data_IF_305255081527
#
_entry.id   IF_305255081527
#
_cell.length_a   1.000
_cell.length_b   1.000
_cell.length_c   1.000
_cell.angle_alpha   90.00
_cell.angle_beta   90.00
_cell.angle_gamma   90.00
#
_symmetry.space_group_name_H-M   'P 1'
#
loop_
_entity.id
_entity.type
_entity.pdbx_description
1 polymer ?
#
# COMPACT_ATOMS: atom_id res chain seq x y z
N UNK A 1 -4.38 -13.37 10.98
CA UNK A 1 -3.27 -12.77 10.25
C UNK A 1 -2.78 -13.50 8.86
N UNK A 2 -1.95 -14.82 9.27
CA UNK A 2 -1.21 -15.60 8.59
C UNK A 2 -2.30 -15.97 7.04
N UNK A 3 -3.44 -16.49 7.39
CA UNK A 3 -4.36 -16.72 6.49
C UNK A 3 -5.03 -15.45 5.21
N UNK A 4 -5.06 -14.35 5.65
CA UNK A 4 -5.26 -13.49 5.22
C UNK A 4 -3.88 -13.24 3.94
N UNK A 5 -2.81 -13.61 4.88
CA UNK A 5 -1.07 -12.87 4.21
C UNK A 5 -1.25 -14.13 3.09
N UNK A 6 -1.55 -14.79 3.15
CA UNK A 6 -1.61 -16.16 2.08
C UNK A 6 -2.85 -15.99 1.07
N UNK A 7 -3.88 -15.27 1.17
CA UNK A 7 -4.63 -14.98 0.46
C UNK A 7 -4.02 -13.61 -0.55
N UNK A 8 -3.42 -12.63 0.15
CA UNK A 8 -2.91 -11.65 -0.65
C UNK A 8 -1.81 -11.73 -1.27
N UNK A 9 -1.49 -13.72 -1.69
CA UNK A 9 -0.49 -13.67 -2.59
C UNK A 9 1.32 -13.56 -1.81
N UNK A 10 1.24 -13.60 -0.47
CA UNK A 10 2.10 -13.63 0.44
C UNK A 10 2.33 -15.22 0.12
N UNK A 11 3.83 -15.54 -0.57
CA UNK A 11 4.53 -17.30 -0.57
C UNK A 11 5.45 -16.96 0.48
N UNK A 12 6.78 -16.13 0.87
CA UNK A 12 7.64 -15.60 1.58
C UNK A 12 7.22 -16.49 2.86
N UNK A 13 8.20 -16.94 3.76
CA UNK A 13 7.80 -17.66 5.08
C UNK A 13 7.02 -16.90 5.95
N UNK A 14 6.18 -17.02 6.92
CA UNK A 14 5.63 -15.65 8.12
C UNK A 14 5.86 -16.67 9.45
N UNK A 15 6.46 -16.76 10.93
CA UNK A 15 7.12 -17.21 11.63
C UNK A 15 5.82 -16.33 12.02
N UNK A 16 4.98 -17.10 13.31
CA UNK A 16 3.62 -17.44 13.79
C UNK A 16 3.60 -16.64 15.01
N UNK A 17 4.11 -15.15 15.21
CA UNK A 17 4.58 -14.25 16.28
C UNK A 17 3.93 -12.86 16.39
N UNK A 18 3.63 -12.79 17.44
CA UNK A 18 2.77 -11.60 18.00
C UNK A 18 2.95 -10.17 16.95
N UNK A 19 4.77 -9.97 16.92
CA UNK A 19 5.28 -8.81 16.00
C UNK A 19 5.05 -8.78 14.34
N UNK A 20 4.37 -9.99 13.83
CA UNK A 20 4.31 -9.95 12.74
C UNK A 20 3.52 -8.68 12.11
N UNK A 21 2.58 -8.23 12.37
CA UNK A 21 1.78 -6.71 12.38
C UNK A 21 2.83 -5.73 12.46
N UNK A 22 4.06 -5.64 12.81
CA UNK A 22 5.28 -4.55 12.68
C UNK A 22 5.96 -5.15 11.69
N UNK A 23 5.52 -5.92 11.08
CA UNK A 23 6.77 -6.55 10.22
C UNK A 23 7.84 -7.05 9.90
N UNK A 24 7.96 -8.30 10.72
CA UNK A 24 8.87 -9.21 11.14
C UNK A 24 9.59 -10.19 9.86
N UNK A 25 8.51 -10.32 9.04
CA UNK A 25 8.88 -11.04 7.88
C UNK A 25 9.36 -10.69 6.85
N UNK A 26 10.67 -11.25 6.25
CA UNK A 26 11.23 -10.79 5.11
C UNK A 26 10.74 -11.09 3.73
N UNK A 27 10.34 -9.71 2.98
CA UNK A 27 9.05 -10.22 1.76
C UNK A 27 9.88 -9.21 0.63
N UNK A 28 10.15 -10.18 -0.74
CA UNK A 28 9.88 -8.81 -1.45
C UNK A 28 9.31 -8.12 -1.94
N UNK A 29 9.82 -6.96 -2.77
CA UNK A 29 9.11 -5.53 -3.33
C UNK A 29 7.62 -6.07 -4.32
N UNK A 30 8.37 -7.54 -5.02
CA UNK A 30 7.06 -7.95 -6.01
C UNK A 30 5.84 -8.42 -5.07
N UNK A 31 5.84 -8.94 -4.14
CA UNK A 31 5.18 -9.83 -3.23
C UNK A 31 4.29 -8.66 -2.16
N UNK A 32 5.08 -7.86 -1.84
CA UNK A 32 4.60 -6.83 -1.13
C UNK A 32 3.31 -6.01 -2.38
N UNK A 33 4.08 -5.46 -3.43
CA UNK A 33 3.43 -4.47 -4.11
C UNK A 33 2.11 -5.60 -5.28
N UNK A 34 2.45 -6.78 -5.29
CA UNK A 34 0.96 -7.79 -5.78
C UNK A 34 0.43 -7.65 -4.55
N UNK A 35 0.32 -7.62 -2.96
CA UNK A 35 -0.86 -7.94 -1.93
C UNK A 35 -1.47 -6.19 -2.00
N UNK A 36 -0.54 -5.39 -2.26
CA UNK A 36 -0.92 -4.24 -2.07
C UNK A 36 -2.23 -3.51 -3.21
N UNK A 37 -1.82 -4.83 -4.42
CA UNK A 37 -2.80 -4.17 -5.47
C UNK A 37 -4.34 -4.28 -5.21
N UNK A 38 -4.34 -5.84 -4.63
CA UNK A 38 -5.54 -6.38 -3.93
C UNK A 38 -6.42 -5.13 -3.34
N UNK A 39 -6.02 -4.35 -2.44
CA UNK A 39 -6.85 -3.12 -2.65
C UNK A 39 -7.57 -2.16 -3.32
N UNK A 40 -6.38 -2.09 -4.61
CA UNK A 40 -6.79 -1.27 -5.85
C UNK A 40 -7.80 -1.52 -6.67
N UNK A 41 -7.67 -3.48 -6.54
CA UNK A 41 -8.32 -4.20 -7.51
C UNK A 41 -9.54 -5.06 -7.14
N UNK A 42 -10.36 -3.64 -5.50
CA UNK A 42 -11.16 -4.01 -4.91
C UNK A 42 -11.64 -5.62 -4.22
N UNK A 43 -10.36 -5.80 -3.37
CA UNK A 43 -10.21 -7.53 -2.85
C UNK A 43 -9.88 -8.67 -3.72
N UNK A 44 -9.37 -8.50 -4.91
CA UNK A 44 -9.69 -9.44 -5.62
C UNK A 44 -8.03 -9.47 -5.70
N UNK A 45 -7.17 -10.27 -5.17
CA UNK A 45 -5.29 -10.75 -5.47
C UNK A 45 -5.74 -10.86 -7.10
N UNK A 46 -4.22 -10.62 -7.73
CA UNK A 46 -4.25 -10.84 -9.32
C UNK A 46 -2.45 -11.16 -9.17
N UNK A 47 -1.91 -12.45 -9.18
CA UNK A 47 -0.39 -12.65 -9.45
C UNK A 47 0.21 -11.82 -10.31
N UNK A 48 1.59 -11.25 -9.76
CA UNK A 48 2.18 -10.38 -10.72
C UNK A 48 2.87 -11.03 -11.91
N UNK A 49 2.76 -10.71 -13.14
CA UNK A 49 2.95 -11.87 -14.02
C UNK A 49 3.73 -10.77 -15.19
N UNK A 50 4.86 -11.12 -15.68
CA UNK A 50 5.93 -10.64 -16.13
C UNK A 50 5.94 -11.58 -17.39
N UNK A 51 5.34 -12.38 -17.79
CA UNK A 51 5.52 -12.95 -19.67
C UNK A 51 3.87 -13.25 -19.34
N UNK A 52 3.57 -12.86 -20.56
CA UNK A 52 2.05 -13.34 -20.69
C UNK A 52 1.93 -14.35 -21.89
N UNK A 53 3.07 -14.45 -22.55
CA UNK A 53 3.06 -15.24 -23.97
C UNK A 53 4.48 -15.31 -24.68
N UNK A 54 4.47 -16.52 -24.89
CA UNK A 54 5.78 -17.22 -25.63
C UNK A 54 5.30 -17.13 -26.81
N UNK A 55 6.43 -17.23 -27.98
CA UNK A 55 6.18 -17.43 -29.57
C UNK A 55 7.32 -17.47 -30.12
N UNK A 56 7.17 -18.36 -31.76
CA UNK A 56 8.39 -19.10 -32.21
C UNK A 56 8.18 -17.75 -33.14
N UNK A 57 9.46 -18.34 -33.93
CA UNK A 57 9.42 -16.98 -34.86
C UNK A 57 8.34 -16.52 -36.24
N UNK A 58 7.78 -17.63 -35.90
CA UNK A 58 6.59 -17.87 -36.99
C UNK A 58 5.44 -17.18 -36.61
N UNK A 59 5.40 -16.52 -35.42
CA UNK A 59 3.90 -15.86 -35.13
C UNK A 59 3.38 -17.33 -34.09
N UNK A 60 3.91 -18.43 -34.23
CA UNK A 60 3.13 -19.77 -33.27
C UNK A 60 2.72 -19.49 -31.81
N UNK A 61 1.97 -19.93 -31.14
CA UNK A 61 2.18 -19.46 -29.81
C UNK A 61 2.53 -20.76 -29.22
N UNK A 62 3.70 -20.75 -28.66
CA UNK A 62 4.36 -21.63 -28.10
C UNK A 62 3.65 -22.38 -26.41
N UNK A 63 3.62 -20.72 -25.86
CA UNK A 63 2.66 -21.14 -24.44
C UNK A 63 2.14 -19.55 -24.07
N UNK A 64 1.06 -19.33 -23.51
CA UNK A 64 0.54 -18.68 -22.44
C UNK A 64 -0.08 -18.73 -21.38
N UNK A 65 0.46 -17.42 -20.16
CA UNK A 65 0.53 -17.29 -18.71
C UNK A 65 -0.68 -16.44 -18.80
N UNK A 66 -1.89 -17.30 -17.78
CA UNK A 66 -2.36 -16.83 -17.38
C UNK A 66 -2.56 -16.59 -16.06
N UNK A 67 -2.92 -15.10 -14.78
CA UNK A 67 -2.05 -14.41 -13.81
C UNK A 67 -3.37 -15.18 -12.97
N UNK A 68 -3.27 -15.88 -11.76
CA UNK A 68 -3.82 -16.80 -10.71
C UNK A 68 -4.71 -15.25 -10.50
N UNK A 69 -5.99 -15.67 -9.55
CA UNK A 69 -6.29 -14.58 -9.26
C UNK A 69 -7.22 -15.07 -8.09
N UNK A 70 -7.80 -14.54 -7.01
CA UNK A 70 -8.25 -15.19 -5.50
C UNK A 70 -9.23 -13.85 -5.05
N UNK A 71 -10.24 -14.14 -4.59
CA UNK A 71 -10.67 -13.39 -3.78
C UNK A 71 -10.33 -13.58 -2.66
N UNK A 72 -9.37 -12.50 -1.90
CA UNK A 72 -8.75 -12.24 -0.82
C UNK A 72 -9.74 -11.45 0.14
N UNK A 73 -10.11 -10.28 0.20
CA UNK A 73 -11.07 -9.72 1.12
C UNK A 73 -11.88 -8.90 0.29
N UNK A 74 -13.14 -9.10 0.92
CA UNK A 74 -14.49 -7.71 0.00
C UNK A 74 -13.85 -6.48 -0.67
N UNK A 75 -14.67 -6.58 -1.37
CA UNK A 75 -14.62 -5.25 -1.92
C UNK A 75 -14.84 -3.45 -0.93
N UNK A 76 -15.49 -3.53 0.21
CA UNK A 76 -15.40 -3.04 1.19
C UNK A 76 -14.65 -2.92 2.06
N UNK A 77 -13.93 -3.98 2.43
CA UNK A 77 -12.81 -3.79 3.50
C UNK A 77 -11.57 -3.58 2.09
N UNK A 78 -11.67 -3.98 0.90
CA UNK A 78 -10.54 -3.28 0.41
C UNK A 78 -11.11 -1.41 0.61
N UNK A 79 -12.26 -0.96 -0.03
CA UNK A 79 -12.20 0.65 -0.06
C UNK A 79 -12.27 1.39 1.30
N UNK A 80 -12.47 0.29 2.22
CA UNK A 80 -12.10 1.36 3.91
C UNK A 80 -10.31 1.25 4.18
N UNK A 81 -9.72 -0.13 3.58
CA UNK A 81 -8.79 0.05 3.64
C UNK A 81 -7.60 1.08 2.76
N UNK A 82 -7.82 1.57 2.01
CA UNK A 82 -7.59 3.01 1.00
C UNK A 82 -8.00 3.83 2.00
N UNK A 83 -9.57 4.28 2.42
CA UNK A 83 -9.64 5.13 2.81
C UNK A 83 -8.74 5.34 4.40
N UNK A 84 -8.38 4.31 4.84
CA UNK A 84 -7.29 4.82 6.07
C UNK A 84 -5.93 4.57 5.57
N UNK A 85 -5.51 4.56 4.41
CA UNK A 85 -4.29 4.93 3.86
C UNK A 85 -4.05 6.03 3.09
N UNK A 86 -5.26 6.66 3.18
CA UNK A 86 -5.73 7.93 2.28
C UNK A 86 -4.83 9.24 3.57
N UNK A 87 -5.22 8.57 4.81
CA UNK A 87 -5.35 9.78 5.89
C UNK A 87 -3.46 9.79 6.48
N UNK A 88 -2.86 8.73 6.17
CA UNK A 88 -1.54 8.45 6.11
C UNK A 88 -0.66 9.57 4.76
N UNK A 89 -1.45 10.14 3.27
CA UNK A 89 -0.83 11.01 2.71
C UNK A 89 -1.37 12.28 2.99
N UNK A 90 -2.77 12.26 3.53
CA UNK A 90 -3.13 13.95 3.41
C UNK A 90 -3.20 14.29 5.05
N UNK A 91 -2.62 13.60 5.70
CA UNK A 91 -1.85 14.05 7.04
C UNK A 91 -0.51 13.61 7.84
N UNK A 92 -0.52 12.43 7.19
CA UNK A 92 0.08 11.24 8.20
C UNK A 92 1.61 11.76 7.73
N UNK A 93 2.64 10.76 7.99
CA UNK A 93 4.00 10.47 7.77
C UNK A 93 3.95 10.54 5.95
N UNK A 94 2.86 10.48 5.34
CA UNK A 94 2.91 10.74 3.74
C UNK A 94 2.88 12.37 3.12
N UNK A 95 2.66 13.10 4.34
CA UNK A 95 2.67 14.56 4.10
C UNK A 95 3.22 15.09 2.96
N UNK A 96 4.07 14.95 3.03
CA UNK A 96 4.93 15.40 1.82
C UNK A 96 4.78 15.33 0.41
N UNK A 97 3.90 14.22 0.35
CA UNK A 97 3.04 14.11 -1.40
C UNK A 97 2.66 15.19 -1.49
N UNK A 98 1.78 16.03 -0.66
CA UNK A 98 0.91 16.90 -0.25
C UNK A 98 1.54 18.30 -0.78
N UNK A 99 2.52 18.52 0.52
CA UNK A 99 3.01 19.84 0.99
C UNK A 99 4.83 20.09 0.39
N UNK A 100 5.15 18.85 -0.34
CA UNK A 100 6.43 18.92 -0.85
C UNK A 100 6.47 18.54 -2.41
N UNK A 101 5.71 17.86 -2.64
CA UNK A 101 5.87 16.92 -3.99
C UNK A 101 4.36 17.62 -4.70
N UNK A 102 3.69 18.63 -4.15
CA UNK A 102 2.34 18.81 -4.80
C UNK A 102 1.66 18.46 -5.78
N UNK A 103 1.34 16.99 -5.36
CA UNK A 103 0.65 15.32 -5.67
C UNK A 103 -0.64 15.99 -5.28
N UNK A 104 -2.14 16.47 -5.86
CA UNK A 104 -3.45 17.07 -5.89
C UNK A 104 -4.11 15.51 -5.77
N UNK A 105 -3.51 14.81 -7.01
CA UNK A 105 -4.67 13.43 -6.95
C UNK A 105 -5.09 12.82 -5.74
N UNK A 106 -5.78 11.61 -6.14
CA UNK A 106 -6.12 10.88 -4.63
C UNK A 106 -4.87 9.36 -4.75
N UNK A 107 -4.44 9.53 -3.54
CA UNK A 107 -3.27 8.67 -3.33
C UNK A 107 -3.37 8.16 -2.34
N UNK A 108 -3.28 6.97 -1.82
CA UNK A 108 -3.71 5.93 -0.52
C UNK A 108 -2.00 5.70 -0.56
N UNK A 109 -1.47 5.16 0.99
CA UNK A 109 -0.49 4.72 1.03
C UNK A 109 0.34 4.56 2.49
N UNK A 110 1.55 3.90 2.74
CA UNK A 110 1.94 3.18 3.70
C UNK A 110 3.40 3.09 3.96
N UNK A 111 3.93 4.43 4.66
CA UNK A 111 5.23 3.97 5.05
C UNK A 111 5.60 2.87 6.35
N UNK A 112 7.25 2.22 5.92
CA UNK A 112 7.27 1.17 6.51
C UNK A 112 9.11 2.15 6.73
N UNK A 113 9.12 0.94 7.96
CA UNK A 113 10.76 1.65 8.35
C UNK A 113 11.22 0.49 9.09
N UNK A 114 12.03 -0.20 8.46
CA UNK A 114 12.67 -1.41 9.76
C UNK A 114 13.70 -0.59 11.59
N UNK A 115 13.83 -1.77 12.05
CA UNK A 115 14.64 -1.51 13.57
C UNK A 115 15.90 -1.41 12.77
N UNK A 116 16.89 -0.50 13.47
CA UNK A 116 18.19 0.78 13.21
C UNK A 116 17.64 1.62 11.90
N UNK A 117 16.48 1.37 11.47
CA UNK A 117 16.52 2.57 10.28
C UNK A 117 17.50 2.06 8.83
N UNK A 118 17.89 0.94 8.97
CA UNK A 118 18.03 -0.38 7.86
C UNK A 118 16.87 0.15 6.34
N UNK A 119 16.22 -0.50 6.73
CA UNK A 119 14.65 -0.28 5.60
C UNK A 119 13.84 0.48 5.29
N UNK A 120 13.54 1.47 4.18
CA UNK A 120 13.01 2.27 4.21
C UNK A 120 11.98 1.83 2.84
N UNK A 121 10.71 1.85 3.47
CA UNK A 121 9.58 1.34 2.61
C UNK A 121 8.65 2.64 2.16
N UNK A 122 8.11 2.58 0.81
CA UNK A 122 6.57 3.36 0.74
C UNK A 122 6.17 3.06 -0.58
N UNK A 123 5.02 2.28 -0.01
CA UNK A 123 3.86 1.86 -1.00
C UNK A 123 2.49 2.78 -1.11
N UNK A 124 2.70 3.14 -2.44
CA UNK A 124 2.07 3.92 -2.90
C UNK A 124 0.65 3.34 -3.73
N UNK A 125 -0.74 3.77 -3.61
CA UNK A 125 -1.57 3.44 -4.38
C UNK A 125 -2.28 4.33 -4.99
N UNK A 126 -2.66 3.94 -6.57
CA UNK A 126 -3.61 4.84 -7.17
C UNK A 126 -4.90 4.12 -7.80
N UNK A 127 -6.04 4.50 -8.50
CA UNK A 127 -7.17 4.08 -9.07
C UNK A 127 -6.57 2.87 -9.40
N UNK A 128 -5.40 3.15 -10.67
CA UNK A 128 -4.93 1.97 -11.48
C UNK A 128 -3.55 1.48 -11.73
N UNK A 129 -2.76 2.00 -10.36
CA UNK A 129 -1.49 1.50 -10.49
C UNK A 129 -1.12 1.83 -8.66
N UNK A 130 -0.23 0.90 -8.45
CA UNK A 130 0.24 0.16 -7.23
C UNK A 130 1.75 0.44 -7.18
N UNK A 131 2.86 1.03 -6.75
CA UNK A 131 3.70 0.96 -6.96
C UNK A 131 4.71 1.12 -5.40
N UNK A 132 5.26 -0.21 -4.91
CA UNK A 132 6.34 -0.28 -4.17
C UNK A 132 8.02 0.11 -4.02
N UNK A 133 8.35 1.23 -3.75
CA UNK A 133 9.50 1.50 -3.56
C UNK A 133 10.23 1.15 -1.56
N UNK A 134 11.31 0.58 -2.01
CA UNK A 134 12.22 0.06 -0.78
C UNK A 134 13.66 0.58 -1.07
N UNK A 135 13.78 1.29 -0.28
CA UNK A 135 15.81 1.38 -0.13
C UNK A 135 16.06 1.18 1.16
N UNK A 136 17.51 0.19 1.10
CA UNK A 136 18.23 -0.30 2.19
C UNK A 136 19.46 -0.94 1.29
N UNK A 137 20.16 -1.95 2.17
CA UNK A 137 21.50 -2.75 1.82
C UNK A 137 21.16 -3.62 2.26
N UNK A 138 21.49 -4.27 0.63
CA UNK A 138 21.77 -6.16 1.10
C UNK A 138 22.33 -6.54 2.87
N UNK A 139 23.54 -5.77 3.33
CA UNK A 139 23.95 -5.66 4.73
C UNK A 139 23.09 -4.86 5.52
N UNK A 140 22.29 -5.50 6.77
CA UNK A 140 21.46 -4.61 7.32
C UNK A 140 22.05 -3.78 8.98
N UNK A 141 23.79 -4.38 8.18
CA UNK A 141 24.36 -3.62 9.07
C UNK A 141 24.61 -1.96 8.60
N UNK A 142 24.56 -1.82 7.44
CA UNK A 142 24.25 -0.58 6.95
C UNK A 142 23.06 0.28 7.28
N UNK A 143 23.27 0.58 8.19
CA UNK A 143 22.07 1.95 8.80
C UNK A 143 22.18 3.25 8.02
N UNK A 144 20.84 4.08 8.32
CA UNK A 144 21.02 5.54 8.38
C UNK A 144 21.32 5.98 10.17
N UNK A 145 22.40 6.88 10.48
CA UNK A 145 22.52 6.98 11.82
C UNK A 145 21.18 7.60 12.49
N UNK A 146 20.09 8.12 12.30
CA UNK A 146 19.07 8.83 12.74
C UNK A 146 17.77 8.07 12.15
N UNK A 147 16.64 8.34 12.60
CA UNK A 147 15.37 7.31 12.18
C UNK A 147 14.47 8.64 11.53
N UNK A 148 14.88 10.24 11.54
CA UNK A 148 14.76 11.19 10.57
C UNK A 148 15.23 11.27 9.59
N UNK A 149 16.44 10.42 9.33
CA UNK A 149 17.01 10.20 7.71
C UNK A 149 16.51 8.80 7.36
N UNK A 150 16.63 7.72 8.27
CA UNK A 150 16.25 6.84 7.64
C UNK A 150 15.05 6.09 7.88
N UNK A 151 13.75 7.05 7.49
CA UNK A 151 12.25 6.26 7.66
C UNK A 151 11.92 6.54 6.03
N UNK A 152 10.78 5.44 6.22
CA UNK A 152 10.24 5.51 4.36
C UNK A 152 9.93 7.22 3.64
N UNK A 153 9.56 7.55 4.99
CA UNK A 153 9.43 8.98 4.10
C UNK A 153 10.47 9.85 4.13
N UNK A 154 11.48 10.10 3.90
CA UNK A 154 12.79 10.20 3.66
C UNK A 154 13.41 9.29 2.64
N UNK A 155 13.08 8.29 2.48
CA UNK A 155 13.95 7.75 1.50
C UNK A 155 13.32 7.15 0.48
N UNK A 156 12.15 6.14 0.77
CA UNK A 156 11.75 5.51 -0.28
C UNK A 156 10.67 6.43 -0.97
N UNK A 157 9.87 7.22 0.14
CA UNK A 157 8.65 8.15 -0.66
C UNK A 157 9.07 9.18 -1.56
N UNK A 158 10.28 9.52 -1.68
CA UNK A 158 10.91 11.12 -2.45
C UNK A 158 10.82 10.00 -4.08
N UNK A 159 11.31 9.11 -3.72
CA UNK A 159 11.81 8.29 -5.11
C UNK A 159 10.34 8.20 -5.72
N UNK A 160 9.59 7.94 -4.76
CA UNK A 160 8.14 7.58 -5.47
C UNK A 160 7.85 8.67 -5.89
N UNK A 161 8.22 9.57 -5.42
CA UNK A 161 7.01 10.68 -5.82
C UNK A 161 7.56 11.54 -7.29
N UNK A 162 8.67 11.49 -7.50
CA UNK A 162 9.36 11.87 -8.46
C UNK A 162 9.21 10.97 -9.61
N UNK A 163 9.24 9.37 -9.66
CA UNK A 163 8.93 8.42 -10.20
C UNK A 163 7.28 8.68 -10.90
N UNK A 164 6.32 9.05 -9.93
CA UNK A 164 4.79 9.36 -9.95
C UNK A 164 4.52 10.50 -10.61
N UNK A 165 5.50 11.46 -10.88
CA UNK A 165 5.38 12.94 -11.50
C UNK A 165 5.68 12.38 -12.69
N UNK A 166 6.54 11.55 -13.37
CA UNK A 166 6.71 11.76 -14.92
C UNK A 166 6.06 10.44 -15.33
N UNK A 167 5.39 9.28 -14.41
CA UNK A 167 4.37 8.73 -14.79
C UNK A 167 3.16 9.25 -14.97
N UNK A 168 2.99 10.55 -14.14
CA UNK A 168 1.46 11.25 -14.82
C UNK A 168 2.05 12.61 -15.94
N UNK A 169 3.36 13.17 -16.18
CA UNK A 169 3.60 13.75 -17.52
C UNK A 169 2.88 12.60 -18.65
N UNK A 170 3.23 11.71 -18.50
CA UNK A 170 3.22 10.44 -19.50
C UNK A 170 1.73 10.41 -20.12
N UNK A 171 1.33 10.79 -20.66
CA UNK A 171 -0.19 10.25 -21.06
C UNK A 171 -0.52 8.49 -21.64
N UNK A 172 0.72 8.76 -21.92
CA UNK A 172 0.10 6.72 -22.99
C UNK A 172 0.67 5.89 -22.00
N UNK A 173 0.95 6.47 -20.87
CA UNK A 173 1.09 5.18 -19.60
C UNK A 173 -0.56 4.95 -19.27
N UNK A 174 -1.48 6.13 -19.88
CA UNK A 174 -3.20 5.72 -19.38
C UNK A 174 -3.45 5.40 -17.54
N UNK A 175 -2.23 6.27 -16.88
CA UNK A 175 -2.24 6.19 -15.59
C UNK A 175 -3.09 7.41 -15.20
N UNK A 176 -4.56 7.38 -14.50
CA UNK A 176 -5.28 8.29 -14.29
C UNK A 176 -5.31 8.50 -12.56
N UNK A 177 -5.62 9.96 -12.81
CA UNK A 177 -5.67 10.48 -11.33
C UNK A 177 -7.21 10.85 -10.94
N UNK A 178 -7.84 10.23 -11.32
CA UNK A 178 -9.32 9.84 -10.94
C UNK A 178 -9.12 9.76 -9.18
N UNK A 179 -10.41 9.54 -8.59
CA UNK A 179 -11.60 9.02 -7.18
C UNK A 179 -10.66 7.63 -7.56
N UNK A 180 -10.82 7.18 -6.15
CA UNK A 180 -11.08 5.53 -5.69
C UNK A 180 -12.09 5.54 -6.11
N UNK A 181 -13.00 4.48 -6.78
CA UNK A 181 -14.23 4.22 -7.32
C UNK A 181 -14.74 3.41 -5.93
N UNK A 182 -16.08 3.98 -5.51
CA UNK A 182 -16.74 3.59 -4.26
C UNK A 182 -17.62 2.28 -4.39
N UNK A 183 -17.47 1.32 -3.51
CA UNK A 183 -18.37 -0.25 -3.57
C UNK A 183 -19.88 0.44 -4.10
N UNK A 184 -20.76 -0.20 -4.60
CA UNK A 184 -21.64 -0.24 -5.14
C UNK A 184 -23.08 0.03 -3.84
N UNK A 185 -22.16 -1.43 -3.04
CA UNK A 185 -22.79 -1.49 -1.68
C UNK A 185 -22.73 0.04 -0.95
N UNK A 186 -23.75 -0.01 0.07
CA UNK A 186 -23.48 0.95 1.25
C UNK A 186 -22.38 0.21 2.31
N UNK A 187 -21.64 1.69 2.71
CA UNK A 187 -20.26 0.88 3.50
C UNK A 187 -21.26 1.20 5.28
N UNK A 188 -20.85 -0.66 6.05
CA UNK A 188 -20.98 -0.60 7.11
C UNK A 188 -20.74 0.12 8.23
N UNK A 189 -19.59 0.95 7.81
CA UNK A 189 -19.06 2.08 8.65
C UNK A 189 -19.08 3.59 7.97
N UNK A 190 -19.63 4.43 8.83
CA UNK A 190 -19.18 5.75 8.32
C UNK A 190 -18.04 6.29 8.44
N UNK A 191 -17.10 6.46 7.04
CA UNK A 191 -15.82 7.28 6.70
C UNK A 191 -15.65 8.83 6.98
N UNK A 192 -16.65 9.53 7.04
CA UNK A 192 -16.69 11.04 7.48
C UNK A 192 -16.69 11.60 9.25
N UNK A 193 -15.94 11.56 9.20
CA UNK A 193 -15.84 12.19 10.76
C UNK A 193 -16.64 13.18 11.35
N UNK A 194 -17.00 14.16 10.28
CA UNK A 194 -17.84 15.18 10.51
C UNK A 194 -19.25 14.33 10.70
N UNK A 195 -19.64 13.87 10.37
CA UNK A 195 -21.00 13.05 10.31
C UNK A 195 -21.16 12.44 11.39
N UNK A 196 -19.59 11.59 11.91
CA UNK A 196 -19.57 10.15 12.57
C UNK A 196 -19.81 11.13 14.18
N UNK A 197 -18.49 12.36 14.38
CA UNK A 197 -19.11 13.18 15.44
C UNK A 197 -20.20 14.35 15.95
N UNK A 198 -20.73 14.33 15.37
CA UNK A 198 -22.63 14.63 14.78
C UNK A 198 -23.24 13.62 15.65
N UNK A 199 -23.41 12.56 14.96
CA UNK A 199 -24.23 11.41 15.38
C UNK A 199 -23.67 10.99 16.94
N UNK A 200 -22.28 11.66 17.40
CA UNK A 200 -21.79 10.44 18.37
C UNK A 200 -21.62 11.39 19.59
N UNK A 201 -22.00 12.71 19.48
CA UNK A 201 -22.04 14.21 20.56
C UNK A 201 -21.98 13.92 21.85
N UNK A 202 -22.09 12.77 22.30
CA UNK A 202 -23.00 12.37 23.72
C UNK A 202 -22.48 10.86 24.17
N UNK A 203 -21.35 10.59 23.47
CA UNK A 203 -21.13 9.35 23.77
C UNK A 203 -19.58 9.94 25.14
N UNK A 204 -19.80 9.43 26.23
CA UNK A 204 -18.41 9.60 26.70
C UNK A 204 -17.26 9.51 26.43
N UNK A 205 -16.17 9.89 25.91
CA UNK A 205 -14.98 9.73 25.55
C UNK A 205 -14.88 8.93 26.84
N UNK A 206 -13.99 7.82 26.60
CA UNK A 206 -13.59 6.81 27.36
C UNK A 206 -12.15 7.49 27.53
N UNK A 207 -11.77 7.72 29.03
CA UNK A 207 -10.68 8.96 29.34
C UNK A 207 -9.49 7.32 29.54
N UNK A 208 -8.73 7.62 28.40
CA UNK A 208 -7.39 6.68 28.33
C UNK A 208 -6.42 6.78 29.44
N UNK A 209 -6.66 7.93 30.42
CA UNK A 209 -6.02 8.48 31.08
C UNK A 209 -5.77 7.39 32.75
N UNK A 210 -7.75 6.77 32.43
CA UNK A 210 -7.64 6.34 33.81
C UNK A 210 -7.42 4.90 33.40
N UNK A 211 -6.55 4.20 32.56
CA UNK A 211 -5.83 2.95 32.58
C UNK A 211 -4.42 2.96 32.70
N UNK A 212 -3.90 3.98 33.31
CA UNK A 212 -2.72 4.25 33.73
C UNK A 212 -2.39 4.43 35.45
N UNK A 213 -3.01 3.99 35.98
CA UNK A 213 -3.25 3.91 37.90
C UNK A 213 -2.91 2.28 38.13
#
# INVERSE_FOLDING_TARGET
VIKIARKLGITSPIQPVYSICLGTPDLSVCEMTGAMSTYANKGVYIEPTFITRIEDKNGNIIQTFTPKREDAISEETAYLMITLMKGVVEGGTGSSLRYTFKLSNQIAGKTGTTQNNSDGWFMGITPNLVTGVWVGCEDRSVHFRTTDLGQGAHMALPIWAMYMKKVYEDKSLGVNTQEFEKPRKELSVEIDCAKYDAQHKNEEIINFDEFNQ
#
